data_IF_178123766368
#
_entry.id   IF_178123766368
#
_cell.length_a   1.000
_cell.length_b   1.000
_cell.length_c   1.000
_cell.angle_alpha   90.00
_cell.angle_beta   90.00
_cell.angle_gamma   90.00
#
_symmetry.space_group_name_H-M   'P 1'
#
loop_
_entity.id
_entity.type
_entity.pdbx_description
1 polymer ?
#
# COMPACT_ATOMS: atom_id res chain seq x y z
N UNK A 1 -19.59 2.13 18.26
CA UNK A 1 -18.74 3.00 17.72
C UNK A 1 -19.91 4.35 17.87
N UNK A 2 -19.52 5.08 18.73
CA UNK A 2 -20.51 6.61 19.19
C UNK A 2 -20.58 7.42 18.11
N UNK A 3 -21.64 8.30 18.67
CA UNK A 3 -22.03 9.18 17.17
C UNK A 3 -20.60 10.44 16.99
N UNK A 4 -20.54 10.62 17.93
CA UNK A 4 -19.33 11.41 17.53
C UNK A 4 -18.14 11.01 17.30
N UNK A 5 -17.51 9.69 17.24
CA UNK A 5 -16.19 9.22 16.82
C UNK A 5 -16.49 9.19 15.04
N UNK A 6 -17.82 8.94 15.01
CA UNK A 6 -18.19 8.92 13.45
C UNK A 6 -18.25 10.18 12.51
N UNK A 7 -18.44 11.08 13.32
CA UNK A 7 -18.65 12.38 13.31
C UNK A 7 -16.97 12.68 13.10
N UNK A 8 -15.99 12.86 14.06
CA UNK A 8 -14.57 13.07 13.77
C UNK A 8 -13.53 12.36 12.82
N UNK A 9 -14.10 11.13 12.80
CA UNK A 9 -13.86 9.95 11.26
C UNK A 9 -14.32 11.06 10.11
N UNK A 10 -15.38 11.52 9.98
CA UNK A 10 -16.12 11.61 8.83
C UNK A 10 -15.07 13.06 8.43
N UNK A 11 -15.07 14.16 9.74
CA UNK A 11 -14.61 15.51 9.08
C UNK A 11 -13.20 15.15 9.16
N UNK A 12 -11.96 14.16 10.07
CA UNK A 12 -10.95 13.77 8.95
C UNK A 12 -10.37 13.46 7.97
N UNK A 13 -11.66 12.32 7.46
CA UNK A 13 -11.70 12.31 6.10
C UNK A 13 -12.13 13.15 5.07
N UNK A 14 -12.97 14.52 5.46
CA UNK A 14 -13.01 15.44 4.72
C UNK A 14 -12.00 16.38 4.81
N UNK A 15 -11.19 16.58 6.11
CA UNK A 15 -9.80 17.31 5.96
C UNK A 15 -9.01 16.71 4.77
N UNK A 16 -8.85 15.23 4.51
CA UNK A 16 -7.88 14.82 3.94
C UNK A 16 -8.23 14.81 2.33
N UNK A 17 -9.40 14.16 2.15
CA UNK A 17 -9.86 14.51 1.18
C UNK A 17 -9.53 15.54 0.30
N UNK A 18 -9.89 16.90 1.06
CA UNK A 18 -9.64 17.75 0.82
C UNK A 18 -8.55 18.48 0.20
N UNK A 19 -7.32 18.31 1.42
CA UNK A 19 -5.95 18.72 1.44
C UNK A 19 -5.47 17.72 0.16
N UNK A 20 -5.56 16.50 -0.23
CA UNK A 20 -5.09 16.20 -1.60
C UNK A 20 -5.48 16.12 -2.89
N UNK A 21 -6.84 16.90 -2.85
CA UNK A 21 -7.14 17.27 -4.41
C UNK A 21 -6.71 18.66 -4.20
N UNK A 22 -6.42 19.70 -3.27
CA UNK A 22 -5.50 21.36 -3.27
C UNK A 22 -4.01 20.75 -3.80
N UNK A 23 -3.57 19.90 -2.96
CA UNK A 23 -2.56 19.79 -3.20
C UNK A 23 -1.39 19.15 -4.48
N UNK A 24 -2.96 17.88 -5.00
CA UNK A 24 -2.37 17.30 -6.46
C UNK A 24 -3.08 18.36 -7.29
N UNK A 25 -4.05 19.10 -7.28
CA UNK A 25 -4.01 19.74 -8.07
C UNK A 25 -3.69 21.27 -8.67
N UNK A 26 -2.86 21.80 -7.32
CA UNK A 26 -1.99 23.07 -7.25
C UNK A 26 -0.75 22.86 -7.52
N UNK A 27 -0.26 21.96 -6.68
CA UNK A 27 1.05 21.86 -6.29
C UNK A 27 2.03 21.24 -6.64
N UNK A 28 0.92 19.62 -7.66
CA UNK A 28 2.01 18.53 -8.26
C UNK A 28 1.23 18.46 -9.60
N UNK A 29 0.76 19.39 -10.29
CA UNK A 29 -0.04 19.15 -11.50
C UNK A 29 0.64 18.85 -12.65
N UNK A 30 1.77 19.31 -12.39
CA UNK A 30 2.97 19.83 -14.04
C UNK A 30 3.38 18.01 -13.87
N UNK A 31 3.55 17.72 -12.26
CA UNK A 31 4.72 16.30 -12.16
C UNK A 31 3.68 15.18 -12.38
N UNK A 32 2.50 15.31 -12.16
CA UNK A 32 1.86 14.15 -12.56
C UNK A 32 1.73 13.72 -13.84
N UNK A 33 1.89 14.49 -14.65
CA UNK A 33 1.75 14.51 -16.76
C UNK A 33 2.86 13.80 -17.20
N UNK A 34 3.92 14.41 -16.67
CA UNK A 34 5.70 14.20 -17.10
C UNK A 34 5.96 12.87 -16.51
N UNK A 35 5.72 12.51 -15.10
CA UNK A 35 5.75 11.36 -14.75
C UNK A 35 5.55 10.05 -15.14
N UNK A 36 4.17 9.73 -15.55
CA UNK A 36 3.35 8.97 -16.22
C UNK A 36 3.16 9.32 -17.76
N UNK A 37 3.89 8.22 -18.57
CA UNK A 37 3.45 8.83 -19.85
C UNK A 37 1.73 8.40 -20.04
N UNK A 38 0.91 9.37 -20.73
CA UNK A 38 -0.09 8.88 -20.65
C UNK A 38 -0.23 8.52 -22.07
N UNK A 39 -0.77 7.07 -22.58
CA UNK A 39 -0.98 6.26 -23.63
C UNK A 39 -2.28 6.85 -24.54
N UNK A 40 -2.31 6.61 -25.66
CA UNK A 40 -4.01 7.10 -26.26
C UNK A 40 -5.02 5.80 -25.99
N UNK A 41 -6.11 6.04 -25.35
CA UNK A 41 -6.69 4.90 -25.52
C UNK A 41 -6.64 3.79 -26.80
N UNK A 42 -6.51 3.69 -27.94
CA UNK A 42 -5.85 3.27 -29.27
C UNK A 42 -4.97 2.38 -28.94
N UNK A 43 -4.19 2.93 -28.46
CA UNK A 43 -2.47 1.73 -27.91
C UNK A 43 -2.67 1.12 -26.59
N UNK A 44 -3.74 1.66 -25.56
CA UNK A 44 -3.89 0.80 -24.16
C UNK A 44 -3.74 -1.07 -24.63
N UNK A 45 -3.89 -1.48 -25.24
CA UNK A 45 -4.21 -2.93 -25.42
C UNK A 45 -2.72 -3.35 -25.51
N UNK A 46 -1.56 -2.73 -26.80
CA UNK A 46 -0.79 -3.41 -26.62
C UNK A 46 0.00 -2.72 -25.24
N UNK A 47 0.00 -1.21 -24.68
CA UNK A 47 0.45 -1.17 -23.69
C UNK A 47 0.32 -2.01 -21.72
N UNK A 48 -0.93 -2.72 -22.22
CA UNK A 48 -1.60 -3.61 -21.14
C UNK A 48 -0.61 -4.97 -21.89
N UNK A 49 -0.64 -5.32 -22.92
CA UNK A 49 0.28 -6.40 -23.36
C UNK A 49 1.11 -6.58 -22.94
N UNK A 50 2.04 -5.63 -23.08
CA UNK A 50 3.72 -5.04 -22.71
C UNK A 50 4.00 -5.33 -20.95
N UNK A 51 2.87 -5.07 -20.14
CA UNK A 51 3.01 -5.35 -18.56
C UNK A 51 3.14 -6.76 -18.80
N UNK A 52 2.86 -7.63 -19.17
CA UNK A 52 2.49 -9.20 -19.05
C UNK A 52 4.06 -9.49 -18.86
N UNK A 53 4.81 -9.14 -19.44
CA UNK A 53 6.13 -9.65 -20.30
C UNK A 53 6.89 -9.59 -18.32
N UNK A 54 6.45 -8.47 -17.43
CA UNK A 54 6.84 -8.56 -16.41
C UNK A 54 6.22 -8.53 -15.12
N UNK A 55 7.18 -8.92 -13.55
CA UNK A 55 5.84 -9.32 -12.79
C UNK A 55 5.61 -8.03 -12.04
N UNK A 56 4.66 -7.89 -11.43
CA UNK A 56 3.54 -6.71 -11.05
C UNK A 56 2.66 -6.28 -12.63
N UNK A 57 2.14 -7.11 -13.32
CA UNK A 57 1.62 -6.95 -14.46
C UNK A 57 0.39 -6.22 -14.19
N UNK A 58 -0.58 -6.79 -13.13
CA UNK A 58 -1.79 -6.25 -13.02
C UNK A 58 -1.98 -4.86 -12.61
N UNK A 59 -0.69 -4.42 -11.60
CA UNK A 59 -0.74 -3.29 -11.09
C UNK A 59 -0.38 -2.24 -12.14
N UNK A 60 0.87 -2.41 -12.87
CA UNK A 60 0.84 -2.29 -14.38
C UNK A 60 -0.08 -1.51 -15.21
N UNK A 61 -0.80 -2.95 -15.37
CA UNK A 61 -2.32 -2.88 -16.55
C UNK A 61 -3.25 -1.90 -15.74
N UNK A 62 -3.35 -2.05 -14.77
CA UNK A 62 -4.11 -1.14 -13.46
C UNK A 62 -3.96 0.45 -13.66
N UNK A 63 -2.49 0.68 -13.47
CA UNK A 63 -1.98 2.05 -13.77
C UNK A 63 -2.51 3.01 -14.90
N UNK A 64 -1.66 1.93 -15.89
CA UNK A 64 -1.51 2.19 -17.36
C UNK A 64 -3.67 2.68 -17.53
N UNK A 65 -4.31 2.11 -17.40
CA UNK A 65 -5.36 1.80 -18.19
C UNK A 65 -6.42 3.42 -17.09
N UNK A 66 -6.14 3.60 -15.49
CA UNK A 66 -7.03 4.33 -14.43
C UNK A 66 -6.36 5.30 -15.45
N UNK A 67 -5.14 5.98 -15.49
CA UNK A 67 -4.58 7.17 -16.32
C UNK A 67 -4.64 7.50 -17.20
N UNK A 68 -4.91 7.06 -18.53
CA UNK A 68 -5.38 6.91 -19.62
C UNK A 68 -7.36 7.67 -20.07
N UNK A 69 -7.81 6.87 -18.62
CA UNK A 69 -9.15 7.67 -18.70
C UNK A 69 -9.25 8.54 -17.60
N UNK A 70 -8.40 8.82 -16.51
CA UNK A 70 -9.02 10.16 -15.97
C UNK A 70 -8.20 11.30 -16.14
N UNK A 71 -7.17 11.01 -16.37
CA UNK A 71 -5.93 12.32 -16.89
C UNK A 71 -6.60 12.98 -18.23
N UNK A 72 -6.25 12.62 -19.01
CA UNK A 72 -7.24 13.27 -20.21
C UNK A 72 -8.58 14.23 -19.68
N UNK A 73 -9.05 13.98 -19.15
CA UNK A 73 -10.20 14.98 -18.11
C UNK A 73 -9.92 15.85 -17.05
N UNK A 74 -8.32 15.97 -17.03
CA UNK A 74 -8.07 16.98 -15.56
C UNK A 74 -8.60 15.71 -14.25
N UNK A 75 -9.03 14.79 -14.13
CA UNK A 75 -8.99 14.00 -12.79
C UNK A 75 -8.19 12.94 -12.16
N UNK A 76 -7.27 13.83 -12.68
CA UNK A 76 -5.40 13.18 -12.04
C UNK A 76 -5.61 13.32 -10.26
N UNK A 77 -5.92 14.56 -9.69
CA UNK A 77 -6.04 14.15 -8.53
C UNK A 77 -6.74 13.61 -7.77
N UNK A 78 -8.17 13.79 -8.30
CA UNK A 78 -9.21 12.57 -7.92
C UNK A 78 -8.94 11.13 -7.62
N UNK A 79 -8.31 11.20 -9.17
CA UNK A 79 -7.79 9.80 -9.30
C UNK A 79 -6.74 9.02 -7.92
N UNK A 80 -5.96 9.72 -7.66
CA UNK A 80 -4.74 10.12 -6.34
C UNK A 80 -5.43 10.08 -5.47
N UNK A 81 -6.46 10.75 -4.84
CA UNK A 81 -7.22 10.78 -4.14
C UNK A 81 -7.76 9.55 -3.82
N UNK A 82 -8.67 8.64 -4.65
CA UNK A 82 -9.22 8.21 -4.11
C UNK A 82 -8.65 7.00 -3.77
N UNK A 83 -7.62 6.78 -4.70
CA UNK A 83 -6.50 5.41 -4.43
C UNK A 83 -6.41 5.77 -2.94
N UNK A 84 -5.62 6.59 -2.69
CA UNK A 84 -4.64 6.77 -1.06
C UNK A 84 -6.26 6.74 -0.09
N UNK A 85 -7.77 6.98 -0.64
CA UNK A 85 -8.87 6.78 0.08
C UNK A 85 -8.84 5.34 0.64
N UNK A 86 -8.39 4.55 -0.85
CA UNK A 86 -9.04 3.19 -0.99
C UNK A 86 -7.78 2.63 0.24
N UNK A 87 -6.58 2.83 0.20
CA UNK A 87 -5.66 2.16 0.68
C UNK A 87 -5.80 2.65 2.20
N UNK A 88 -5.90 3.70 2.53
CA UNK A 88 -6.64 4.08 3.47
C UNK A 88 -7.41 3.30 4.83
N UNK A 89 -8.94 2.91 3.63
CA UNK A 89 -9.83 2.02 4.04
C UNK A 89 -9.25 0.52 4.48
N UNK A 90 -8.69 0.11 3.35
CA UNK A 90 -8.12 -1.53 3.24
C UNK A 90 -7.18 -1.62 4.87
N UNK A 91 -5.84 -0.33 5.23
CA UNK A 91 -5.49 -0.64 6.07
C UNK A 91 -6.30 -1.12 7.40
N UNK A 92 -7.76 0.22 7.65
CA UNK A 92 -8.22 0.45 9.00
C UNK A 92 -8.92 -0.99 8.75
N UNK A 93 -9.39 -1.60 7.72
CA UNK A 93 -9.78 -3.41 7.89
C UNK A 93 -9.06 -3.57 8.45
N UNK A 94 -8.05 -3.90 7.86
CA UNK A 94 -6.51 -4.41 8.36
C UNK A 94 -6.30 -4.86 9.87
N UNK A 95 -6.15 -3.39 10.39
CA UNK A 95 -6.12 -2.97 11.57
C UNK A 95 -7.09 -3.72 12.62
N UNK A 96 -8.22 -3.73 12.08
CA UNK A 96 -9.47 -4.02 12.66
C UNK A 96 -9.54 -5.39 12.65
N UNK A 97 -9.19 -6.54 11.83
CA UNK A 97 -8.39 -7.83 12.25
C UNK A 97 -7.62 -7.90 13.26
N UNK A 98 -7.04 -7.23 13.57
CA UNK A 98 -5.81 -7.32 14.58
C UNK A 98 -6.05 -6.78 16.01
N UNK A 99 -7.40 -6.81 15.77
CA UNK A 99 -8.43 -5.88 17.47
C UNK A 99 -7.69 -5.19 17.54
N UNK A 100 -7.81 -4.20 16.63
CA UNK A 100 -6.99 -2.32 17.39
C UNK A 100 -8.06 -1.77 17.58
N UNK A 101 -8.15 -0.78 18.25
CA UNK A 101 -9.35 -0.27 19.16
C UNK A 101 -9.69 0.75 17.79
N UNK A 102 -10.17 2.05 18.80
CA UNK A 102 -11.12 2.88 18.28
C UNK A 102 -9.69 3.91 17.29
N UNK A 103 -8.91 3.57 17.64
CA UNK A 103 -7.67 3.90 16.88
C UNK A 103 -7.19 4.00 15.91
N UNK A 104 -7.34 2.82 15.66
CA UNK A 104 -7.21 2.05 14.33
C UNK A 104 -7.31 2.62 12.54
N UNK A 105 -8.15 3.79 12.73
CA UNK A 105 -8.20 4.63 11.50
C UNK A 105 -6.85 5.57 11.32
N UNK A 106 -7.02 5.81 13.09
CA UNK A 106 -5.78 6.86 12.84
C UNK A 106 -4.45 6.28 12.34
N UNK A 107 -4.43 5.55 12.79
CA UNK A 107 -2.95 4.32 12.63
C UNK A 107 -2.65 3.90 11.57
N UNK A 108 -3.91 3.68 10.49
CA UNK A 108 -4.13 3.31 9.62
C UNK A 108 -3.44 4.94 8.41
N UNK A 109 -3.77 6.16 9.00
CA UNK A 109 -3.54 7.13 8.00
C UNK A 109 -2.08 7.14 7.88
N UNK A 110 -1.03 7.02 9.06
CA UNK A 110 0.14 6.73 8.85
C UNK A 110 0.87 6.40 7.85
N UNK A 111 0.80 5.35 7.61
CA UNK A 111 1.39 4.59 5.88
C UNK A 111 0.49 5.45 4.59
N UNK A 112 -0.40 5.96 4.67
CA UNK A 112 -1.13 6.84 3.99
C UNK A 112 -0.27 8.23 3.59
N UNK A 113 -0.08 8.88 4.29
CA UNK A 113 0.85 10.17 4.70
C UNK A 113 2.02 10.00 4.16
N UNK A 114 2.95 8.72 4.29
CA UNK A 114 3.57 8.43 3.96
C UNK A 114 4.02 7.88 2.66
N UNK A 115 3.00 7.30 2.03
CA UNK A 115 2.53 7.25 0.20
C UNK A 115 2.51 8.15 -0.63
N UNK A 116 1.96 9.12 0.22
CA UNK A 116 1.36 10.54 -0.19
C UNK A 116 2.49 11.37 -0.35
N UNK A 117 3.30 11.76 0.72
CA UNK A 117 5.11 11.97 0.67
C UNK A 117 5.74 11.91 -0.27
N UNK A 118 5.74 10.18 -0.43
CA UNK A 118 6.83 9.45 -1.33
C UNK A 118 6.41 9.67 -3.12
N UNK A 119 5.08 9.80 -3.37
CA UNK A 119 4.66 10.24 -4.39
C UNK A 119 5.26 11.64 -4.84
N UNK A 120 5.46 12.23 -3.87
CA UNK A 120 6.11 13.43 -5.11
C UNK A 120 7.54 13.31 -5.60
N UNK A 121 7.83 12.29 -5.25
CA UNK A 121 9.48 12.00 -6.02
C UNK A 121 9.04 11.70 -7.62
N UNK A 122 9.60 11.84 -8.60
CA UNK A 122 9.31 11.49 -9.62
C UNK A 122 9.78 10.30 -10.38
N UNK A 123 10.40 9.52 -9.58
CA UNK A 123 10.66 7.94 -9.58
C UNK A 123 9.90 7.23 -8.70
N UNK A 124 8.63 7.55 -8.24
CA UNK A 124 7.70 7.04 -7.61
C UNK A 124 6.10 6.80 -7.88
N UNK A 125 6.02 5.80 -9.13
CA UNK A 125 5.06 5.94 -10.14
C UNK A 125 3.66 5.46 -9.56
N UNK A 126 2.08 5.63 -10.40
CA UNK A 126 1.10 4.92 -9.75
C UNK A 126 0.80 3.74 -9.26
N UNK A 127 1.36 2.83 -10.39
CA UNK A 127 1.41 1.13 -10.27
C UNK A 127 2.12 1.11 -9.16
N UNK A 128 2.91 1.92 -8.17
CA UNK A 128 3.11 1.57 -6.59
C UNK A 128 2.32 1.30 -5.77
N UNK A 129 1.64 2.60 -5.58
CA UNK A 129 0.83 2.66 -5.24
C UNK A 129 -0.42 1.56 -5.12
N UNK A 130 -0.64 1.78 -6.13
CA UNK A 130 -1.88 0.33 -6.42
C UNK A 130 -0.84 -1.09 -6.19
N UNK A 131 -0.20 -1.22 -6.42
CA UNK A 131 0.51 -2.33 -5.91
C UNK A 131 0.85 -2.76 -4.49
N UNK A 132 0.55 -1.64 -3.41
CA UNK A 132 0.55 -1.67 -2.10
C UNK A 132 -0.84 -2.02 -1.83
N UNK A 133 -1.83 -1.33 -2.39
CA UNK A 133 -2.89 -2.06 -2.36
C UNK A 133 -3.82 -2.87 -2.67
N UNK A 134 -3.30 -3.59 -3.53
CA UNK A 134 -4.06 -4.85 -4.37
C UNK A 134 -3.00 -6.17 -3.24
N UNK A 135 -1.88 -5.80 -2.70
CA UNK A 135 -1.14 -6.81 -1.44
C UNK A 135 -1.99 -6.76 -0.52
N UNK A 136 -2.25 -5.47 -0.19
CA UNK A 136 -3.19 -5.56 1.06
C UNK A 136 -4.99 -6.17 0.55
N UNK A 137 -5.61 -5.81 -0.15
CA UNK A 137 -6.28 -6.62 -0.70
C UNK A 137 -6.75 -7.86 -0.77
N UNK A 138 -5.42 -8.50 -1.54
CA UNK A 138 -5.39 -9.86 -1.38
C UNK A 138 -5.30 -10.53 -0.31
N UNK A 139 -4.20 -9.91 0.72
CA UNK A 139 -4.43 -9.89 2.31
C UNK A 139 -5.02 -10.16 3.10
N UNK A 140 -6.65 -9.15 2.89
CA UNK A 140 -7.69 -9.06 3.25
C UNK A 140 -8.17 -10.42 2.83
N UNK A 141 -8.27 -11.02 2.05
CA UNK A 141 -9.07 -12.32 0.69
C UNK A 141 -8.09 -13.28 1.68
N UNK A 142 -6.96 -13.52 2.12
CA UNK A 142 -6.33 -14.27 3.21
C UNK A 142 -6.80 -14.73 4.78
N UNK A 143 -7.27 -13.80 5.34
CA UNK A 143 -7.36 -13.47 6.51
C UNK A 143 -8.99 -13.69 6.56
N UNK A 144 -9.68 -14.41 5.57
CA UNK A 144 -10.92 -15.14 5.34
C UNK A 144 -11.35 -16.16 5.25
N UNK A 145 -9.78 -17.11 5.20
CA UNK A 145 -9.85 -18.65 5.14
C UNK A 145 -9.61 -19.32 6.56
N UNK A 146 -10.46 -19.48 6.93
CA UNK A 146 -10.30 -19.69 8.24
C UNK A 146 -9.99 -21.41 8.49
N UNK A 147 -9.97 -22.23 7.80
CA UNK A 147 -9.62 -23.55 7.77
C UNK A 147 -7.87 -23.89 7.40
N UNK A 148 -7.50 -24.45 8.19
CA UNK A 148 -5.72 -24.61 8.47
C UNK A 148 -4.95 -24.69 7.59
N UNK A 149 -5.39 -25.89 6.88
CA UNK A 149 -5.21 -26.37 6.11
C UNK A 149 -4.84 -25.70 4.29
N UNK A 150 -5.87 -25.43 4.08
CA UNK A 150 -5.87 -24.49 3.22
C UNK A 150 -5.59 -23.37 3.59
N UNK A 151 -5.62 -22.86 4.80
CA UNK A 151 -4.63 -21.22 4.93
C UNK A 151 -3.38 -21.32 4.77
N UNK A 152 -2.34 -23.19 5.56
CA UNK A 152 -0.99 -22.79 4.62
C UNK A 152 -0.97 -23.22 3.34
N UNK A 153 -1.83 -24.01 2.35
CA UNK A 153 -1.60 -23.94 0.76
C UNK A 153 -1.74 -22.63 0.22
N UNK A 154 -3.01 -21.96 0.64
CA UNK A 154 -3.08 -20.71 -0.02
C UNK A 154 -1.87 -19.66 0.32
N UNK A 155 -1.49 -19.65 1.42
CA UNK A 155 -0.05 -19.27 1.67
C UNK A 155 0.85 -18.73 0.85
N UNK A 156 1.05 -20.47 0.49
CA UNK A 156 2.80 -20.85 -0.42
C UNK A 156 1.58 -20.26 -2.08
N UNK A 157 0.39 -20.43 -2.21
CA UNK A 157 0.07 -20.67 -3.57
C UNK A 157 -0.19 -19.19 -4.14
N UNK A 158 0.03 -18.55 -2.80
CA UNK A 158 -0.35 -16.45 -3.03
C UNK A 158 1.17 -16.21 -3.07
N UNK A 159 1.76 -16.61 -2.69
CA UNK A 159 3.43 -16.09 -3.07
C UNK A 159 3.75 -15.85 -4.96
N UNK A 160 3.17 -17.15 -5.05
CA UNK A 160 3.39 -16.75 -6.59
C UNK A 160 2.43 -15.87 -7.33
N UNK A 161 1.42 -15.91 -6.99
CA UNK A 161 0.10 -14.93 -7.54
C UNK A 161 0.48 -13.32 -6.91
N UNK A 162 0.85 -13.56 -5.78
CA UNK A 162 1.27 -11.71 -5.26
C UNK A 162 2.43 -11.28 -6.18
N UNK A 163 3.57 -12.33 -6.16
CA UNK A 163 5.04 -11.78 -6.76
C UNK A 163 4.31 -11.27 -8.87
N UNK A 164 3.75 -11.90 -9.21
CA UNK A 164 3.31 -12.03 -10.72
C UNK A 164 2.25 -10.94 -10.49
N UNK A 165 1.49 -10.55 -9.90
CA UNK A 165 0.61 -9.49 -10.09
C UNK A 165 0.79 -8.19 -9.51
N UNK A 166 1.94 -8.35 -8.74
CA UNK A 166 2.38 -6.71 -7.70
C UNK A 166 4.02 -6.89 -7.27
N UNK A 167 4.90 -7.71 -7.92
CA UNK A 167 6.36 -7.75 -7.57
C UNK A 167 6.59 -7.98 -6.63
N UNK A 168 7.80 -6.57 -6.20
CA UNK A 168 8.71 -6.60 -4.80
C UNK A 168 7.42 -6.22 -3.74
N UNK A 169 6.38 -6.64 -3.79
CA UNK A 169 5.22 -5.72 -2.17
C UNK A 169 5.02 -7.03 -2.10
N UNK A 170 5.76 -8.15 -2.44
CA UNK A 170 5.71 -9.51 -2.14
C UNK A 170 6.04 -9.77 -0.53
N UNK A 171 7.31 -9.09 -0.55
CA UNK A 171 7.93 -9.21 1.06
C UNK A 171 7.09 -8.47 1.82
N UNK A 172 6.11 -7.14 1.59
CA UNK A 172 4.56 -6.81 2.54
C UNK A 172 3.85 -8.01 2.94
N UNK A 173 3.29 -8.54 1.88
CA UNK A 173 2.42 -9.62 1.84
C UNK A 173 3.18 -10.73 2.97
N UNK A 174 3.92 -11.53 2.60
CA UNK A 174 5.40 -12.50 4.07
C UNK A 174 4.73 -11.89 5.08
N UNK A 175 4.99 -10.91 5.45
CA UNK A 175 5.32 -10.28 6.43
C UNK A 175 3.67 -10.08 7.42
N UNK A 176 2.91 -9.59 6.72
CA UNK A 176 1.34 -9.80 7.04
C UNK A 176 0.81 -10.57 7.42
N UNK A 177 1.52 -11.66 6.45
CA UNK A 177 0.88 -12.85 7.10
C UNK A 177 1.44 -13.66 8.11
N UNK A 178 3.14 -13.46 8.04
CA UNK A 178 3.52 -13.88 9.53
C UNK A 178 3.20 -13.38 10.46
N UNK A 179 2.91 -11.55 10.76
CA UNK A 179 2.24 -11.54 11.74
C UNK A 179 0.58 -11.42 12.27
N UNK A 180 0.06 -11.86 11.15
CA UNK A 180 -1.13 -12.32 11.58
C UNK A 180 -1.61 -13.86 12.27
N UNK A 181 -1.01 -14.89 11.69
CA UNK A 181 -0.39 -15.97 11.95
C UNK A 181 0.49 -16.40 13.34
N UNK A 182 1.02 -15.27 13.68
CA UNK A 182 1.83 -15.10 15.03
C UNK A 182 0.47 -14.27 15.99
N UNK A 183 -0.38 -13.79 16.03
CA UNK A 183 -1.46 -13.52 16.71
C UNK A 183 -2.25 -14.41 16.70
N UNK A 184 -2.87 -15.41 15.65
CA UNK A 184 -3.53 -16.43 16.18
C UNK A 184 -2.93 -17.84 17.01
N UNK A 185 -2.05 -17.25 17.55
CA UNK A 185 -1.46 -18.24 18.50
C UNK A 185 -0.89 -19.47 18.04
N UNK A 186 -0.87 -20.11 17.22
CA UNK A 186 -0.30 -21.05 16.96
C UNK A 186 1.43 -20.93 16.33
N UNK A 187 1.70 -21.42 16.83
CA UNK A 187 3.48 -21.74 16.49
C UNK A 187 3.38 -22.14 15.91
N UNK A 188 3.20 -22.17 14.51
CA UNK A 188 3.67 -22.71 13.27
C UNK A 188 5.31 -22.32 12.55
N UNK A 189 6.68 -22.66 14.07
CA UNK A 189 7.55 -22.40 13.38
C UNK A 189 8.20 -22.51 12.18
N UNK A 190 7.74 -24.00 11.55
CA UNK A 190 8.61 -24.74 10.44
C UNK A 190 7.24 -23.94 9.40
N UNK A 191 6.34 -23.96 9.21
CA UNK A 191 5.14 -22.87 8.18
C UNK A 191 6.04 -21.32 8.04
N UNK A 192 5.83 -20.78 8.97
CA UNK A 192 6.83 -19.64 9.13
C UNK A 192 8.23 -19.81 8.67
N UNK A 193 8.75 -20.20 8.98
CA UNK A 193 10.12 -20.67 8.38
C UNK A 193 9.99 -20.83 6.95
N UNK A 194 9.48 -21.96 6.27
CA UNK A 194 8.95 -22.31 4.79
C UNK A 194 8.68 -20.97 3.87
N UNK A 195 7.58 -20.41 4.19
CA UNK A 195 7.06 -19.14 3.99
C UNK A 195 7.85 -18.20 3.80
N UNK A 196 8.88 -17.71 4.45
CA UNK A 196 9.46 -16.71 4.39
C UNK A 196 10.72 -16.92 3.65
N UNK A 197 11.27 -18.58 3.40
CA UNK A 197 12.27 -19.04 2.56
C UNK A 197 11.92 -19.13 1.07
N UNK A 198 10.52 -19.11 1.08
CA UNK A 198 10.15 -19.27 -0.33
C UNK A 198 10.02 -18.55 -0.31
N UNK A 199 8.89 -16.80 0.08
CA UNK A 199 9.19 -15.22 -0.80
C UNK A 199 10.19 -14.97 -0.30
N UNK A 200 11.30 -15.76 -0.29
CA UNK A 200 12.64 -14.47 -0.20
C UNK A 200 13.20 -15.27 -1.76
N UNK A 201 13.30 -16.77 -1.26
CA UNK A 201 13.69 -17.24 -2.87
C UNK A 201 12.90 -16.89 -4.45
N UNK A 202 11.72 -17.37 -4.44
CA UNK A 202 10.57 -16.86 -5.03
C UNK A 202 11.28 -16.11 -6.14
N UNK A 203 11.35 -14.53 -5.96
CA UNK A 203 11.76 -13.41 -6.88
C UNK A 203 13.25 -13.91 -7.90
N UNK A 204 14.37 -14.76 -7.11
CA UNK A 204 15.46 -15.29 -7.60
C UNK A 204 14.96 -16.66 -9.03
N UNK A 205 14.15 -17.24 -8.09
CA UNK A 205 13.65 -18.51 -9.07
C UNK A 205 12.82 -18.05 -10.26
N UNK A 206 12.11 -16.73 -10.51
CA UNK A 206 11.03 -16.28 -11.26
C UNK A 206 11.87 -15.35 -12.48
N UNK A 207 13.29 -15.11 -11.70
CA UNK A 207 13.84 -14.09 -12.51
C UNK A 207 14.58 -14.24 -13.83
N UNK A 208 14.66 -15.80 -14.38
CA UNK A 208 14.87 -16.41 -15.47
C UNK A 208 13.30 -16.51 -16.48
N UNK A 209 12.34 -16.34 -15.99
CA UNK A 209 11.10 -16.53 -16.70
C UNK A 209 11.06 -14.89 -17.29
N UNK A 210 11.18 -13.84 -15.93
CA UNK A 210 10.75 -12.57 -16.88
C UNK A 210 11.82 -11.81 -17.24
N UNK A 211 13.00 -13.08 -17.59
CA UNK A 211 14.64 -11.89 -17.86
C UNK A 211 14.72 -10.76 -17.48
N UNK A 212 14.77 -10.83 -16.03
CA UNK A 212 14.97 -9.76 -14.83
C UNK A 212 16.86 -10.00 -14.09
N UNK A 213 17.47 -8.74 -13.85
CA UNK A 213 18.31 -9.07 -13.57
C UNK A 213 18.55 -9.47 -11.66
N UNK A 214 19.39 -9.53 -11.23
CA UNK A 214 18.71 -9.94 -9.66
C UNK A 214 18.47 -8.65 -8.62
N UNK A 215 19.55 -7.61 -9.15
CA UNK A 215 18.52 -6.55 -8.12
C UNK A 215 17.32 -5.90 -8.64
N UNK A 216 16.57 -6.27 -10.14
CA UNK A 216 15.47 -5.84 -10.18
C UNK A 216 14.35 -7.21 -10.02
N UNK A 217 14.78 -8.13 -9.71
CA UNK A 217 13.98 -9.21 -9.21
C UNK A 217 13.08 -8.98 -7.92
N UNK A 218 13.86 -8.37 -7.12
CA UNK A 218 13.76 -7.77 -5.77
C UNK A 218 13.29 -6.61 -5.69
N UNK A 219 13.09 -5.71 -6.43
CA UNK A 219 12.91 -4.38 -6.95
C UNK A 219 11.81 -4.25 -7.72
N UNK A 220 11.62 -4.84 -8.60
CA UNK A 220 10.76 -4.43 -10.00
C UNK A 220 8.86 -4.11 -9.11
N UNK A 221 8.27 -3.34 -9.53
CA UNK A 221 8.13 -2.26 -10.51
C UNK A 221 9.06 -1.01 -9.80
N UNK A 222 9.74 -1.26 -8.78
CA UNK A 222 10.46 -0.42 -8.16
C UNK A 222 11.62 0.61 -8.40
N UNK A 223 12.14 1.09 -8.66
CA UNK A 223 14.27 1.06 -8.98
C UNK A 223 14.53 2.17 -7.66
N UNK A 224 13.50 2.63 -6.70
CA UNK A 224 14.19 3.67 -5.76
C UNK A 224 13.84 2.92 -4.36
N UNK A 225 14.67 3.16 -3.42
CA UNK A 225 14.76 2.18 -2.07
C UNK A 225 13.34 2.86 -1.01
N UNK A 226 13.64 4.35 -1.38
CA UNK A 226 12.27 5.04 -0.50
C UNK A 226 10.98 4.37 -1.09
N UNK A 227 10.78 3.66 -2.25
CA UNK A 227 9.63 2.76 -2.81
C UNK A 227 8.97 2.13 -1.15
N UNK A 228 9.87 1.66 -0.67
CA UNK A 228 9.45 0.52 0.42
C UNK A 228 9.03 1.16 1.45
N UNK A 229 9.06 2.06 1.73
CA UNK A 229 9.15 2.89 2.88
C UNK A 229 7.52 2.93 3.77
N UNK A 230 6.61 3.00 2.77
CA UNK A 230 4.80 3.11 3.38
C UNK A 230 4.72 1.30 3.28
N UNK A 231 4.99 0.46 2.63
CA UNK A 231 5.00 -0.93 2.45
C UNK A 231 6.00 -1.40 4.33
N UNK A 232 7.15 -0.67 4.50
CA UNK A 232 7.67 -0.81 5.70
C UNK A 232 6.99 0.14 6.85
N UNK A 233 6.51 1.37 7.00
CA UNK A 233 5.60 2.04 7.78
C UNK A 233 3.99 0.65 7.60
N UNK A 234 3.62 0.38 7.18
CA UNK A 234 2.53 -0.83 7.24
C UNK A 234 3.22 -1.50 8.15
N UNK A 235 3.87 -2.72 8.06
CA UNK A 235 4.95 -3.33 9.30
C UNK A 235 4.88 -3.18 9.99
N UNK A 236 5.78 -1.95 9.99
CA UNK A 236 6.12 -1.22 11.51
C UNK A 236 4.81 -0.74 12.47
N UNK A 237 3.73 -0.20 11.86
CA UNK A 237 2.69 -0.14 12.38
C UNK A 237 1.97 -0.83 13.67
N UNK A 238 1.97 -2.42 12.38
CA UNK A 238 1.53 -3.50 12.90
C UNK A 238 2.19 -4.25 13.77
N UNK A 239 3.56 -3.94 14.00
CA UNK A 239 4.44 -4.55 15.10
C UNK A 239 4.14 -3.61 16.25
N UNK A 240 4.07 -2.44 16.43
CA UNK A 240 3.66 -1.39 17.64
C UNK A 240 2.35 -1.36 18.31
N UNK A 241 1.33 -2.16 17.13
CA UNK A 241 0.12 -2.91 17.44
C UNK A 241 0.02 -3.84 18.75
N UNK A 242 1.28 -4.30 18.55
CA UNK A 242 1.76 -5.46 19.36
C UNK A 242 1.76 -4.78 20.95
N UNK A 243 2.28 -3.50 21.04
CA UNK A 243 1.78 -3.18 22.71
C UNK A 243 0.50 -2.87 23.15
N UNK A 244 0.15 -3.69 23.78
CA UNK A 244 -1.38 -3.36 24.45
C UNK A 244 -1.69 -2.30 24.28
N UNK A 245 -0.83 -1.33 24.87
CA UNK A 245 -1.02 0.23 25.66
C UNK A 245 -1.19 1.71 24.47
N UNK A 246 -1.19 0.48 23.24
CA UNK A 246 -0.90 1.42 21.68
C UNK A 246 -2.51 0.76 21.30
N UNK A 247 -2.05 -0.37 21.33
CA UNK A 247 -3.48 -1.35 20.56
C UNK A 247 -5.37 -1.12 21.37
N UNK A 248 -4.81 -0.99 22.48
CA UNK A 248 -6.31 -0.25 23.18
C UNK A 248 -6.31 1.02 23.52
N UNK A 249 -5.65 1.89 23.08
CA UNK A 249 -5.60 3.52 23.31
C UNK A 249 -6.91 4.22 22.81
N UNK A 250 -7.58 4.53 23.60
CA UNK A 250 -9.03 5.17 23.20
C UNK A 250 -8.80 6.62 22.12
N UNK A 251 -9.79 6.72 21.81
CA UNK A 251 -9.67 8.00 21.12
C UNK A 251 -10.30 8.88 21.99
N UNK A 252 -9.42 9.73 22.49
CA UNK A 252 -9.60 11.15 23.43
C UNK A 252 -9.14 12.53 22.55
N UNK A 253 -9.65 13.43 23.10
CA UNK A 253 -8.95 14.46 22.13
C UNK A 253 -7.54 14.81 21.81
N UNK A 254 -6.99 14.54 23.19
CA UNK A 254 -5.33 14.51 23.36
C UNK A 254 -4.87 13.66 22.21
N UNK A 255 -5.51 12.06 22.22
CA UNK A 255 -4.72 11.28 21.47
C UNK A 255 -4.77 11.45 19.66
N UNK A 256 -6.22 12.05 19.63
CA UNK A 256 -6.63 12.49 18.14
C UNK A 256 -5.54 13.46 18.07
N UNK A 257 -5.44 14.53 18.14
CA UNK A 257 -4.84 16.07 18.41
C UNK A 257 -2.89 15.31 18.44
N UNK A 258 -2.40 14.91 19.08
CA UNK A 258 -1.32 14.24 19.02
C UNK A 258 -0.89 13.40 17.65
N UNK A 259 -1.74 12.41 17.42
CA UNK A 259 -1.32 11.62 16.02
C UNK A 259 -1.89 12.58 14.83
N UNK A 260 -3.01 13.82 15.36
CA UNK A 260 -2.74 14.25 14.01
C UNK A 260 -2.46 15.67 13.54
N UNK A 261 -1.46 15.56 14.96
CA UNK A 261 -0.38 17.05 14.78
C UNK A 261 0.92 16.20 13.99
N UNK A 262 1.05 15.10 14.42
CA UNK A 262 2.06 14.34 14.10
C UNK A 262 2.22 13.66 12.24
N UNK A 263 1.06 13.51 11.85
CA UNK A 263 0.26 13.46 10.67
C UNK A 263 0.62 14.31 9.82
N UNK A 264 0.24 15.31 10.31
CA UNK A 264 0.27 16.87 10.01
C UNK A 264 1.90 17.00 9.55
N UNK A 265 2.48 16.74 10.65
CA UNK A 265 4.42 16.98 9.98
C UNK A 265 4.45 16.41 9.52
N UNK A 266 4.25 14.88 9.19
CA UNK A 266 5.23 14.11 8.03
C UNK A 266 4.51 14.81 6.99
N UNK A 267 3.42 15.05 6.60
CA UNK A 267 2.96 15.60 4.75
C UNK A 267 3.77 17.11 4.68
N UNK A 268 3.48 17.77 6.12
CA UNK A 268 4.53 19.16 5.84
C UNK A 268 6.21 18.73 5.43
N UNK A 269 6.87 18.04 5.88
CA UNK A 269 8.05 17.47 6.05
C UNK A 269 8.11 16.96 4.41
N UNK A 270 6.93 15.69 4.41
CA UNK A 270 7.35 15.33 2.97
C UNK A 270 7.37 16.49 1.84
N UNK A 271 6.47 17.44 2.04
CA UNK A 271 5.97 18.60 0.86
C UNK A 271 7.32 19.35 0.72
N UNK A 272 8.06 19.70 1.62
CA UNK A 272 8.70 20.71 2.13
C UNK A 272 10.39 20.09 1.78
N UNK A 273 10.42 18.46 2.07
CA UNK A 273 11.61 17.81 1.31
C UNK A 273 11.84 17.70 -0.10
N UNK A 274 10.84 18.07 -0.84
CA UNK A 274 10.42 17.82 -2.60
C UNK A 274 10.43 19.35 -2.90
N UNK A 275 10.20 20.22 -2.37
CA UNK A 275 9.87 21.75 -3.20
C UNK A 275 11.23 22.42 -3.09
N UNK A 276 12.21 21.57 -2.14
CA UNK A 276 13.45 22.49 -2.49
C UNK A 276 14.54 21.80 -3.73
N UNK A 277 14.28 20.68 -3.52
CA UNK A 277 14.74 19.92 -5.36
C UNK A 277 14.78 20.57 -6.11
#
# INVERSE_FOLDING_TARGET
>A
MNKRERLLQGVITGIFVLSCIVFFQFFDSNHLFDKEQVVGLSFLSDAVSECMDKPAWLACALAKTLLSLLVPVGGGALLLTIILLLEWWVLTVILKRFNVGEMAFLYALFPVALEWGTYCSPSYHLASILSLVLVLLVFCGYTLIKNKWLSMLSGFALLFIVYSLVGSRLFIFVILVLLYEAEIGEKRWVYWALLLITGTVLPEFLKSVYSLSEAQAYQYPHPWLPAFFPGIAVAGVLVVIQFKAIRNMRANVWSVSVMSGLLILIVISSVLSHAVS
#
